data_IF_288312087625
#
_entry.id   IF_288312087625
#
_cell.length_a   1.000
_cell.length_b   1.000
_cell.length_c   1.000
_cell.angle_alpha   90.00
_cell.angle_beta   90.00
_cell.angle_gamma   90.00
#
_symmetry.space_group_name_H-M   'P 1'
#
loop_
_entity.id
_entity.type
_entity.pdbx_description
1 polymer ?
#
# COMPACT_ATOMS: atom_id res chain seq x y z
N UNK A 1 5.97 25.05 5.21
CA UNK A 1 6.58 24.50 4.03
C UNK A 1 8.06 24.43 4.18
N UNK A 2 8.95 25.16 4.54
CA UNK A 2 10.36 25.27 4.80
C UNK A 2 10.59 24.23 6.13
N UNK A 3 9.88 24.98 7.41
CA UNK A 3 9.97 24.44 8.46
C UNK A 3 9.50 22.93 8.64
N UNK A 4 8.07 22.23 8.01
CA UNK A 4 8.11 21.27 7.79
C UNK A 4 9.22 19.95 6.87
N UNK A 5 10.35 20.95 6.08
CA UNK A 5 10.85 20.07 5.30
C UNK A 5 11.68 20.09 5.95
N UNK A 6 12.63 20.95 7.03
CA UNK A 6 13.47 21.28 7.98
C UNK A 6 13.65 20.12 9.31
N UNK A 7 12.77 19.83 9.49
CA UNK A 7 12.10 18.48 10.47
C UNK A 7 12.20 17.56 9.96
N UNK A 8 11.36 17.48 8.58
CA UNK A 8 11.73 15.96 8.45
C UNK A 8 13.38 15.96 7.98
N UNK A 9 14.26 16.68 7.47
CA UNK A 9 15.42 16.26 7.23
C UNK A 9 16.07 16.80 8.34
N UNK A 10 16.16 16.70 9.73
CA UNK A 10 15.96 16.53 10.48
C UNK A 10 16.22 14.95 11.90
N UNK A 11 15.16 15.06 11.40
CA UNK A 11 14.49 13.61 11.69
C UNK A 11 14.93 12.24 10.88
N UNK A 12 15.02 12.75 9.76
CA UNK A 12 16.09 11.63 8.75
C UNK A 12 17.46 11.62 9.41
N UNK A 13 18.44 12.84 9.76
CA UNK A 13 19.43 13.03 10.05
C UNK A 13 20.24 12.67 11.33
N UNK A 14 18.85 12.61 12.28
CA UNK A 14 19.05 11.90 13.68
C UNK A 14 18.54 10.38 13.82
N UNK A 15 17.63 10.39 13.48
CA UNK A 15 17.60 8.41 13.94
C UNK A 15 15.76 8.32 12.64
N UNK A 16 16.08 8.94 11.36
CA UNK A 16 15.10 9.37 10.69
C UNK A 16 14.71 8.31 9.78
N UNK A 17 15.34 7.01 9.89
CA UNK A 17 14.64 5.80 8.78
C UNK A 17 13.19 5.32 9.47
N UNK A 18 13.49 5.19 10.62
CA UNK A 18 12.73 4.23 12.03
C UNK A 18 10.99 5.09 11.92
N UNK A 19 10.75 6.43 11.84
CA UNK A 19 9.60 6.63 11.59
C UNK A 19 8.50 6.86 10.15
N UNK A 20 9.44 7.13 9.20
CA UNK A 20 8.81 7.33 7.75
C UNK A 20 8.70 5.68 7.22
N UNK A 21 9.36 4.57 7.67
CA UNK A 21 9.55 3.44 6.85
C UNK A 21 9.35 2.63 7.62
N UNK A 22 8.59 1.23 7.00
CA UNK A 22 8.62 -0.16 7.96
C UNK A 22 10.03 -0.43 7.68
N UNK A 23 10.57 -1.15 8.40
CA UNK A 23 11.64 -1.55 8.97
C UNK A 23 12.02 -3.03 8.07
N UNK A 24 10.07 -3.57 8.12
CA UNK A 24 10.48 -5.21 7.52
C UNK A 24 10.37 -5.30 5.91
N UNK A 25 9.24 -3.83 5.08
CA UNK A 25 9.16 -4.22 3.94
C UNK A 25 10.30 -2.97 3.35
N UNK A 26 10.54 -2.15 3.92
CA UNK A 26 11.24 -0.57 3.33
C UNK A 26 10.50 0.25 2.80
N UNK A 27 9.08 -0.30 2.65
CA UNK A 27 7.72 0.83 2.28
C UNK A 27 7.77 1.86 3.34
N UNK A 28 7.13 2.89 2.58
CA UNK A 28 6.53 3.87 3.84
C UNK A 28 5.97 3.21 4.61
N UNK A 29 5.98 3.87 6.30
CA UNK A 29 4.91 3.41 7.13
C UNK A 29 3.85 4.05 7.16
N UNK A 30 2.94 3.46 8.42
CA UNK A 30 1.69 4.03 8.62
C UNK A 30 1.78 5.71 9.01
N UNK A 31 2.89 5.92 9.94
CA UNK A 31 3.40 7.21 10.13
C UNK A 31 3.00 8.16 9.11
N UNK A 32 3.93 7.73 8.20
CA UNK A 32 4.20 8.67 7.07
C UNK A 32 2.65 8.73 6.17
N UNK A 33 2.21 7.49 6.02
CA UNK A 33 0.20 7.75 5.18
C UNK A 33 0.00 8.89 6.30
N UNK A 34 -0.69 9.03 7.59
CA UNK A 34 -1.34 9.49 8.51
C UNK A 34 -0.64 11.06 8.14
N UNK A 35 0.49 11.40 8.27
CA UNK A 35 1.27 12.73 8.65
C UNK A 35 1.48 13.38 7.05
N UNK A 36 1.82 12.39 6.17
CA UNK A 36 2.55 12.79 4.78
C UNK A 36 1.72 12.82 3.75
N UNK A 37 0.81 11.85 3.81
CA UNK A 37 0.27 11.81 2.47
C UNK A 37 -0.80 12.34 2.07
N UNK A 38 -1.60 12.92 2.56
CA UNK A 38 -2.85 13.95 2.75
C UNK A 38 -2.50 15.04 2.12
N UNK A 39 -1.27 15.59 2.76
CA UNK A 39 -0.94 16.56 2.27
C UNK A 39 0.24 17.04 1.02
N UNK A 40 -0.04 16.00 0.36
CA UNK A 40 1.38 15.34 -0.68
C UNK A 40 0.36 15.38 -1.55
N UNK A 41 -0.73 14.62 -1.64
CA UNK A 41 -1.44 14.43 -3.01
C UNK A 41 -2.95 15.47 -2.76
N UNK A 42 -3.15 16.11 -1.98
CA UNK A 42 -4.36 17.37 -1.62
C UNK A 42 -3.87 17.33 -2.98
N UNK A 43 -5.01 18.42 -3.79
CA UNK A 43 -5.52 18.69 -5.17
C UNK A 43 -4.41 18.46 -6.17
N UNK A 44 -4.21 17.06 -6.21
CA UNK A 44 -3.39 16.22 -6.90
C UNK A 44 -4.43 15.39 -7.60
N UNK A 45 -4.02 15.40 -9.25
CA UNK A 45 -4.73 13.87 -10.18
C UNK A 45 -3.93 13.14 -9.49
N UNK A 46 -4.43 11.61 -9.29
CA UNK A 46 -3.21 10.55 -8.87
C UNK A 46 -4.14 9.06 -9.03
N UNK A 47 -3.50 8.15 -8.76
CA UNK A 47 -4.23 6.85 -9.13
C UNK A 47 -4.00 6.19 -7.15
N UNK A 48 -4.53 6.05 -6.51
CA UNK A 48 -5.14 5.22 -5.56
C UNK A 48 -5.22 3.59 -5.12
N UNK A 49 -4.46 3.14 -4.93
CA UNK A 49 -4.63 1.50 -4.76
C UNK A 49 -4.26 1.01 -3.34
N UNK A 50 -5.91 0.10 -2.93
CA UNK A 50 -5.76 -0.45 -1.59
C UNK A 50 -5.15 -1.91 -2.07
N UNK A 51 -4.08 -2.09 -1.36
CA UNK A 51 -3.77 -3.59 -1.31
C UNK A 51 -3.99 -4.63 -0.13
N UNK A 52 -4.67 -5.72 0.00
CA UNK A 52 -4.28 -6.56 0.94
C UNK A 52 -3.88 -7.95 0.29
N UNK A 53 -2.64 -8.32 1.39
CA UNK A 53 -2.28 -10.22 1.15
C UNK A 53 -3.43 -11.20 1.56
N UNK A 54 -3.64 -12.07 0.21
CA UNK A 54 -4.30 -13.16 1.10
C UNK A 54 -3.67 -14.39 1.02
N UNK A 55 -4.63 -14.70 2.24
CA UNK A 55 -3.74 -15.90 3.18
C UNK A 55 -2.94 -16.01 4.13
N UNK A 56 -2.60 -14.64 4.36
CA UNK A 56 -1.52 -14.10 5.36
C UNK A 56 -1.37 -14.90 6.68
N UNK A 57 -2.81 -15.06 7.57
CA UNK A 57 -3.18 -15.97 8.54
C UNK A 57 -2.83 -17.41 8.53
N UNK A 58 -3.28 -18.15 7.63
CA UNK A 58 -3.21 -18.95 6.93
C UNK A 58 -1.72 -20.07 6.39
N UNK A 59 -0.77 -18.72 5.83
CA UNK A 59 0.80 -18.80 5.95
C UNK A 59 1.44 -19.17 7.16
N UNK A 60 0.89 -18.26 7.90
CA UNK A 60 1.78 -18.18 9.37
C UNK A 60 1.36 -18.87 10.47
N UNK A 61 0.20 -19.82 10.22
CA UNK A 61 -0.81 -21.24 11.02
C UNK A 61 0.13 -22.27 10.11
N UNK A 62 0.32 -22.07 9.15
CA UNK A 62 0.39 -23.46 8.36
C UNK A 62 2.06 -23.23 8.43
N UNK A 63 2.82 -22.80 8.08
CA UNK A 63 4.35 -22.22 7.70
C UNK A 63 5.08 -21.85 9.06
N UNK A 64 4.65 -20.72 9.94
CA UNK A 64 4.70 -19.84 10.91
C UNK A 64 5.42 -18.50 10.58
N UNK A 65 5.74 -17.86 11.07
CA UNK A 65 5.69 -16.28 10.78
C UNK A 65 7.02 -16.13 9.99
N UNK A 66 7.96 -16.74 10.24
CA UNK A 66 8.84 -16.72 9.21
C UNK A 66 8.49 -16.86 7.68
N UNK A 67 7.47 -18.01 7.23
CA UNK A 67 7.15 -17.39 6.04
C UNK A 67 6.05 -16.31 5.60
N UNK A 68 5.33 -15.86 6.36
CA UNK A 68 4.39 -14.75 6.64
C UNK A 68 5.57 -13.76 6.11
N UNK A 69 6.31 -13.60 6.50
CA UNK A 69 7.16 -12.36 6.56
C UNK A 69 8.04 -11.96 5.41
N UNK A 70 8.15 -13.77 4.74
CA UNK A 70 8.86 -13.68 3.63
C UNK A 70 7.97 -13.05 2.30
N UNK A 71 6.30 -13.28 2.80
CA UNK A 71 5.51 -13.25 2.03
C UNK A 71 5.45 -11.67 1.62
N UNK A 72 5.17 -11.29 2.78
CA UNK A 72 4.56 -9.56 3.05
C UNK A 72 6.21 -9.01 2.29
N UNK A 73 7.11 -9.25 2.40
CA UNK A 73 8.41 -8.86 1.69
C UNK A 73 8.77 -9.25 0.16
N UNK A 74 8.06 -9.62 -0.05
CA UNK A 74 7.72 -10.16 -1.79
C UNK A 74 7.01 -9.21 -2.10
N UNK A 75 5.37 -9.46 -1.55
CA UNK A 75 4.53 -8.19 -2.23
C UNK A 75 4.84 -6.84 -2.13
N UNK A 76 5.64 -6.47 -1.05
CA UNK A 76 6.15 -4.82 -0.85
C UNK A 76 7.27 -5.13 -2.04
N UNK A 77 8.05 -5.59 -2.42
CA UNK A 77 9.16 -5.55 -3.17
C UNK A 77 8.49 -5.68 -4.87
N UNK A 78 7.30 -6.44 -4.71
CA UNK A 78 6.37 -6.71 -6.36
C UNK A 78 6.09 -5.36 -6.04
N UNK A 79 5.25 -4.34 -5.13
CA UNK A 79 4.34 -3.31 -5.30
C UNK A 79 5.52 -1.79 -5.27
N UNK A 80 6.51 -1.84 -5.10
CA UNK A 80 7.88 -0.77 -5.02
C UNK A 80 8.26 -1.11 -6.78
N UNK A 81 7.86 -1.76 -7.82
CA UNK A 81 8.68 -2.38 -9.00
C UNK A 81 7.17 -2.16 -9.68
N UNK A 82 6.35 -1.66 -9.49
CA UNK A 82 5.06 -1.30 -10.35
C UNK A 82 5.29 0.38 -11.19
N UNK A 83 5.63 0.07 -12.34
CA UNK A 83 5.79 1.43 -13.33
C UNK A 83 4.95 2.85 -12.76
N UNK A 84 5.17 3.31 -12.31
CA UNK A 84 4.17 4.92 -12.19
C UNK A 84 3.75 5.08 -10.84
N UNK A 85 4.58 3.91 -9.86
CA UNK A 85 4.15 4.19 -7.85
C UNK A 85 4.94 4.94 -7.36
N UNK A 86 4.64 5.88 -6.75
CA UNK A 86 5.55 6.81 -5.97
C UNK A 86 5.96 6.59 -4.93
N UNK A 87 4.30 6.57 -4.76
CA UNK A 87 4.50 6.06 -2.82
C UNK A 87 3.62 4.29 -2.44
N UNK A 88 4.49 4.19 -1.61
CA UNK A 88 3.89 2.43 -1.41
C UNK A 88 4.08 2.83 0.23
N UNK A 89 2.97 2.81 0.45
CA UNK A 89 2.85 2.54 2.41
C UNK A 89 2.16 1.58 2.81
N UNK A 90 3.04 0.80 3.58
CA UNK A 90 2.32 -0.01 4.71
C UNK A 90 1.47 0.60 5.99
N UNK A 91 0.16 -0.36 5.47
CA UNK A 91 -0.31 0.72 6.88
C UNK A 91 -1.39 0.09 7.64
N UNK A 92 -0.98 -1.49 7.72
CA UNK A 92 -1.29 -2.78 8.64
C UNK A 92 -0.30 -3.73 8.82
N UNK A 93 -0.39 -4.80 8.69
CA UNK A 93 -0.02 -6.09 8.86
C UNK A 93 0.50 -6.89 7.55
N UNK A 94 -0.44 -6.83 6.88
CA UNK A 94 -1.05 -7.20 5.52
C UNK A 94 -1.65 -6.20 4.74
N UNK A 95 -1.40 -5.16 5.13
CA UNK A 95 -2.44 -4.10 4.32
C UNK A 95 -1.48 -3.21 3.63
N UNK A 96 -1.43 -2.62 2.39
CA UNK A 96 -0.42 -1.40 1.65
C UNK A 96 -1.85 -0.14 1.03
N UNK A 97 -1.07 0.98 1.09
CA UNK A 97 -1.99 1.77 -0.17
C UNK A 97 -0.83 2.38 -1.00
N UNK A 98 -1.28 2.34 -2.24
CA UNK A 98 -0.05 2.91 -3.04
C UNK A 98 -0.57 4.01 -3.99
N UNK A 99 0.20 5.24 -4.05
CA UNK A 99 0.09 6.57 -4.67
C UNK A 99 0.80 6.33 -6.23
N UNK A 100 -0.19 6.27 -7.12
CA UNK A 100 0.53 6.66 -8.50
C UNK A 100 0.59 7.61 -9.22
N UNK A 101 1.10 8.27 -10.15
CA UNK A 101 1.32 9.21 -10.86
C UNK A 101 0.25 8.92 -12.51
N UNK A 102 0.36 9.68 -13.71
CA UNK A 102 -0.11 9.64 -14.55
C UNK A 102 0.47 8.20 -15.50
N UNK A 103 1.45 7.83 -15.33
CA UNK A 103 2.43 7.00 -15.82
C UNK A 103 2.41 5.08 -15.17
N UNK A 104 0.96 5.49 -13.87
CA UNK A 104 1.18 4.35 -13.10
C UNK A 104 -0.01 3.20 -14.63
N UNK A 105 1.02 2.01 -14.24
CA UNK A 105 0.39 0.52 -15.36
C UNK A 105 -0.30 -0.15 -14.06
N UNK A 106 -1.97 -0.09 -14.28
CA UNK A 106 -2.53 -0.91 -13.20
C UNK A 106 -2.59 -2.45 -14.05
N UNK A 107 -2.16 -2.55 -15.25
CA UNK A 107 -1.87 -3.80 -15.42
C UNK A 107 -0.95 -4.53 -15.07
N UNK A 108 -0.14 -4.05 -13.95
CA UNK A 108 0.87 -4.54 -13.63
C UNK A 108 0.70 -5.37 -12.37
N UNK A 109 -0.51 -4.57 -11.50
CA UNK A 109 -0.92 -5.10 -10.35
C UNK A 109 -1.68 -6.99 -10.57
N UNK A 110 -2.23 -7.07 -11.88
CA UNK A 110 -2.48 -7.93 -12.12
C UNK A 110 -2.00 -9.05 -11.94
N UNK A 111 -0.46 -9.12 -12.39
CA UNK A 111 0.94 -9.72 -12.10
C UNK A 111 1.39 -10.27 -10.81
N UNK A 112 0.56 -9.58 -9.71
CA UNK A 112 1.30 -9.86 -8.30
C UNK A 112 0.25 -10.98 -7.64
N UNK A 113 1.16 -12.16 -7.46
CA UNK A 113 0.29 -12.71 -6.54
C UNK A 113 0.06 -12.44 -4.91
N UNK A 114 -0.89 -13.17 -4.80
CA UNK A 114 -1.09 -13.45 -3.49
C UNK A 114 -1.64 -11.87 -2.58
N UNK A 115 -2.15 -11.34 -3.67
CA UNK A 115 -3.17 -9.90 -3.24
C UNK A 115 -4.52 -9.79 -3.79
N UNK A 116 -5.05 -8.92 -3.13
CA UNK A 116 -6.51 -8.11 -3.29
C UNK A 116 -6.25 -6.83 -3.53
N UNK A 117 -6.48 -6.40 -4.65
CA UNK A 117 -6.70 -4.84 -4.58
C UNK A 117 -7.59 -4.07 -5.13
N UNK A 118 -7.78 -2.94 -5.11
CA UNK A 118 -8.86 -2.18 -6.01
C UNK A 118 -7.94 -0.76 -6.02
N UNK A 119 -8.41 -0.29 -7.17
CA UNK A 119 -7.99 1.29 -7.81
C UNK A 119 -9.01 2.01 -8.59
N UNK A 120 -8.58 3.63 -7.61
CA UNK A 120 -9.64 4.51 -7.95
C UNK A 120 -8.75 5.74 -8.53
N UNK A 121 -9.19 6.02 -9.53
CA UNK A 121 -8.72 7.49 -9.78
C UNK A 121 -9.31 8.48 -8.86
N UNK A 122 -8.35 9.72 -8.26
CA UNK A 122 -8.49 10.44 -7.80
C UNK A 122 -8.23 12.20 -8.29
N UNK A 123 -9.20 12.65 -8.68
CA UNK A 123 -9.22 14.07 -9.25
C UNK A 123 -8.49 14.60 -7.81
N UNK A 124 -8.30 16.07 -8.59
CA UNK A 124 -7.94 17.05 -8.06
C UNK A 124 -8.52 17.90 -6.85
N UNK A 125 -9.81 17.94 -6.92
CA UNK A 125 -11.18 18.29 -6.22
C UNK A 125 -11.49 17.33 -5.07
N UNK A 126 -11.17 15.76 -5.18
CA UNK A 126 -11.68 14.73 -4.40
C UNK A 126 -10.37 14.83 -2.99
N UNK A 127 -10.90 14.67 -2.02
CA UNK A 127 -10.38 13.88 -0.56
C UNK A 127 -9.58 12.74 -1.30
N UNK A 128 -8.67 12.80 -0.34
CA UNK A 128 -7.70 11.61 -0.28
C UNK A 128 -8.16 10.65 0.36
N UNK A 129 -8.86 10.82 1.73
CA UNK A 129 -9.74 10.11 2.51
C UNK A 129 -10.65 9.66 1.69
N UNK A 130 -11.55 9.84 1.21
CA UNK A 130 -12.59 9.80 0.22
C UNK A 130 -12.08 8.69 -1.08
N UNK A 131 -11.06 8.79 -1.37
CA UNK A 131 -10.31 8.20 -2.44
C UNK A 131 -9.89 6.99 -1.96
N UNK A 132 -8.64 6.90 -0.92
CA UNK A 132 -8.73 6.00 -0.53
C UNK A 132 -10.10 4.65 -0.08
N UNK A 133 -11.08 5.30 0.96
CA UNK A 133 -12.15 4.25 0.89
C UNK A 133 -12.70 3.85 -0.15
N UNK A 134 -13.01 4.74 -1.60
CA UNK A 134 -13.49 4.23 -2.64
C UNK A 134 -12.52 2.79 -3.40
N UNK A 135 -11.10 2.96 -3.23
CA UNK A 135 -10.09 2.36 -3.57
C UNK A 135 -10.29 0.51 -2.44
N UNK A 136 -10.38 1.15 -1.18
CA UNK A 136 -10.62 -0.32 -0.30
C UNK A 136 -12.27 -0.68 -0.38
N UNK A 137 -12.70 -0.12 -0.77
CA UNK A 137 -14.30 -0.73 -1.16
C UNK A 137 -14.28 -1.97 -2.21
N UNK A 138 -13.44 -1.27 -3.10
CA UNK A 138 -13.27 -2.49 -4.37
C UNK A 138 -11.99 -3.58 -4.23
N UNK A 139 -11.43 -3.52 -3.11
CA UNK A 139 -10.20 -4.12 -2.95
C UNK A 139 -11.35 -5.52 -1.99
N UNK A 140 -11.93 -5.22 -1.13
CA UNK A 140 -12.58 -6.10 -0.39
C UNK A 140 -14.07 -6.87 -1.58
N UNK A 141 -14.07 -6.44 -2.34
CA UNK A 141 -15.41 -6.88 -3.19
C UNK A 141 -13.89 -7.95 -3.93
N UNK A 142 -12.68 -7.62 -5.00
CA UNK A 142 -12.18 -8.43 -4.89
C UNK A 142 -11.60 -9.71 -3.71
N UNK A 143 -11.37 -9.37 -2.66
CA UNK A 143 -11.26 -9.98 -1.67
C UNK A 143 -12.14 -11.29 -1.10
N UNK A 144 -13.83 -10.88 -1.38
CA UNK A 144 -14.59 -11.77 -1.74
C UNK A 144 -14.31 -12.52 -2.86
N UNK A 145 -14.97 -12.51 -3.84
CA UNK A 145 -14.02 -12.96 -5.33
C UNK A 145 -13.18 -14.18 -4.88
N UNK A 146 -12.28 -13.49 -4.53
CA UNK A 146 -11.02 -15.00 -4.16
C UNK A 146 -11.43 -15.47 -3.23
N UNK A 147 -11.97 -15.42 -2.03
CA UNK A 147 -12.21 -16.31 -0.89
C UNK A 147 -13.49 -17.40 -1.67
N UNK A 148 -14.59 -17.14 -2.39
CA UNK A 148 -15.21 -17.96 -3.01
C UNK A 148 -14.57 -18.80 -4.03
N UNK A 149 -13.74 -18.27 -4.82
CA UNK A 149 -13.22 -19.12 -5.49
C UNK A 149 -12.32 -20.52 -4.80
N UNK A 150 -11.72 -20.14 -3.94
CA UNK A 150 -11.13 -20.88 -3.25
C UNK A 150 -12.12 -21.85 -2.60
N UNK A 151 -13.33 -21.59 -2.00
CA UNK A 151 -14.36 -22.28 -1.19
C UNK A 151 -15.46 -23.21 -2.52
N UNK A 152 -14.77 -22.76 -3.75
CA UNK A 152 -15.81 -23.86 -4.81
C UNK A 152 -14.83 -24.74 -4.48
N UNK A 153 -13.33 -24.72 -4.87
CA UNK A 153 -12.04 -25.93 -5.73
C UNK A 153 -12.14 -26.86 -3.96
N UNK A 154 -12.82 -26.71 -3.31
CA UNK A 154 -12.55 -27.55 -1.92
C UNK A 154 -13.57 -28.01 -1.82
#
# INVERSE_FOLDING_TARGET
>A
MLFKNLIEKLYLSMDGNLVYYDEITKCHSRYYYDNIIKDKYRDRLCYVVYVDINGLKETNDKYGHHYGTKLIKQVASNLLSVKGAKDVCRIGGDEFILFGDEDFDISQMDKISDISYGTHLKYASEDVVSACKKADSKMYIMKQQVKNMVNINM
#
